data_IF_015090557631
#
_entry.id   IF_015090557631
#
_cell.length_a   1.000
_cell.length_b   1.000
_cell.length_c   1.000
_cell.angle_alpha   90.00
_cell.angle_beta   90.00
_cell.angle_gamma   90.00
#
_symmetry.space_group_name_H-M   'P 1'
#
loop_
_entity.id
_entity.type
_entity.pdbx_description
1 polymer ?
#
# COMPACT_ATOMS: atom_id res chain seq x y z
N UNK A 1 -12.09 1.68 15.66
CA UNK A 1 -12.33 2.30 15.09
C UNK A 1 -13.49 2.99 14.07
N UNK A 2 -14.51 2.75 13.80
CA UNK A 2 -15.41 2.95 13.09
C UNK A 2 -15.91 4.74 13.85
N UNK A 3 -16.10 4.87 15.32
CA UNK A 3 -16.33 5.73 15.65
C UNK A 3 -15.46 6.87 15.76
N UNK A 4 -14.42 6.93 15.77
CA UNK A 4 -12.82 7.54 15.58
C UNK A 4 -13.29 8.53 14.47
N UNK A 5 -13.17 7.36 13.25
CA UNK A 5 -13.29 8.22 12.02
C UNK A 5 -14.81 8.82 11.57
N UNK A 6 -16.02 8.22 12.62
CA UNK A 6 -17.13 9.62 12.47
C UNK A 6 -17.03 10.50 12.34
N UNK A 7 -16.53 11.12 13.68
CA UNK A 7 -16.21 12.03 15.06
C UNK A 7 -14.94 12.78 14.19
N UNK A 8 -13.74 12.37 13.25
CA UNK A 8 -13.30 13.01 12.60
C UNK A 8 -13.84 13.72 11.52
N UNK A 9 -14.65 13.18 10.52
CA UNK A 9 -15.27 13.81 9.83
C UNK A 9 -15.84 15.22 10.45
N UNK A 10 -15.99 15.71 11.06
CA UNK A 10 -17.27 16.79 12.15
C UNK A 10 -16.13 17.61 13.28
N UNK A 11 -14.71 17.17 12.98
CA UNK A 11 -13.45 18.19 12.74
C UNK A 11 -12.58 17.92 11.77
N UNK A 12 -12.30 18.78 10.92
CA UNK A 12 -11.24 19.00 10.12
C UNK A 12 -9.56 18.61 11.30
N UNK A 13 -9.24 19.18 12.22
CA UNK A 13 -8.45 19.04 12.69
C UNK A 13 -8.25 18.12 13.68
N UNK A 14 -9.04 17.21 14.52
CA UNK A 14 -9.03 15.92 14.25
C UNK A 14 -8.59 15.06 13.12
N UNK A 15 -9.36 15.00 12.14
CA UNK A 15 -9.17 14.34 11.06
C UNK A 15 -7.52 14.15 10.18
N UNK A 16 -6.75 15.76 10.35
CA UNK A 16 -5.49 15.92 10.08
C UNK A 16 -4.68 15.52 10.92
N UNK A 17 -4.64 15.43 12.29
CA UNK A 17 -4.10 14.53 13.32
C UNK A 17 -3.75 13.19 13.46
N UNK A 18 -5.50 12.77 13.46
CA UNK A 18 -5.42 11.16 13.13
C UNK A 18 -4.76 10.49 11.30
N UNK A 19 -4.56 11.35 10.25
CA UNK A 19 -3.71 11.14 9.31
C UNK A 19 -2.21 11.31 9.36
N UNK A 20 -1.92 12.65 10.13
CA UNK A 20 -0.89 12.67 10.49
C UNK A 20 0.45 11.62 11.09
N UNK A 21 -1.07 11.05 12.59
CA UNK A 21 -0.61 9.96 13.39
C UNK A 21 -0.48 8.51 12.73
N UNK A 22 -1.45 8.47 12.30
CA UNK A 22 -1.56 6.56 11.41
C UNK A 22 -1.46 6.62 10.30
N UNK A 23 -1.55 7.62 9.37
CA UNK A 23 -1.42 7.35 7.63
C UNK A 23 -0.12 7.69 7.23
N UNK A 24 0.53 9.18 7.43
CA UNK A 24 1.63 9.62 7.13
C UNK A 24 3.19 8.71 7.44
N UNK A 25 3.11 7.61 8.55
CA UNK A 25 4.19 6.74 8.83
C UNK A 25 3.83 5.92 8.51
N UNK A 26 2.84 5.27 7.85
CA UNK A 26 3.04 3.93 7.22
C UNK A 26 3.43 4.27 5.74
N UNK A 27 2.90 5.55 5.15
CA UNK A 27 3.09 5.81 3.68
C UNK A 27 5.02 5.99 3.88
N UNK A 28 5.71 6.42 4.47
CA UNK A 28 6.75 6.82 4.70
C UNK A 28 7.13 6.00 5.15
N UNK A 29 7.10 4.27 5.35
CA UNK A 29 7.73 2.97 6.04
C UNK A 29 7.46 2.57 4.43
N UNK A 30 6.45 2.58 4.02
CA UNK A 30 6.78 1.89 2.65
C UNK A 30 7.82 2.69 1.68
N UNK A 31 7.61 3.71 1.58
CA UNK A 31 8.39 4.68 0.78
C UNK A 31 9.41 3.90 1.28
N UNK A 32 10.08 4.23 2.23
CA UNK A 32 11.41 3.93 2.72
C UNK A 32 11.88 2.32 2.60
N UNK A 33 11.12 1.65 2.69
CA UNK A 33 11.12 0.43 2.05
C UNK A 33 11.65 -0.15 0.49
N UNK A 34 10.83 0.45 -0.45
CA UNK A 34 11.07 1.12 -1.96
C UNK A 34 12.30 1.70 -2.19
N UNK A 35 12.64 2.30 -1.62
CA UNK A 35 14.11 3.54 -1.82
C UNK A 35 15.09 2.46 -1.31
N UNK A 36 14.93 1.17 0.04
CA UNK A 36 15.88 0.48 0.04
C UNK A 36 15.90 -0.48 -0.77
N UNK A 37 14.99 -1.25 -1.29
CA UNK A 37 15.09 -1.51 -2.88
C UNK A 37 15.54 -1.42 -4.05
N UNK A 38 15.15 -0.05 -4.21
CA UNK A 38 16.03 0.86 -5.45
C UNK A 38 18.11 1.21 -4.76
N UNK A 39 18.03 1.06 -4.12
CA UNK A 39 19.34 1.72 -2.79
C UNK A 39 20.13 -0.19 -3.58
N UNK A 40 19.22 -0.97 -3.44
CA UNK A 40 20.02 -2.20 -3.44
C UNK A 40 20.29 -2.55 -4.79
N UNK A 41 19.59 -1.76 -6.43
CA UNK A 41 19.71 -2.24 -7.50
C UNK A 41 18.28 -3.69 -7.98
N UNK A 42 17.21 -3.37 -7.12
CA UNK A 42 16.67 -4.38 -6.76
C UNK A 42 15.20 -4.26 -7.83
N UNK A 43 15.23 -2.78 -8.06
CA UNK A 43 14.26 -1.84 -8.47
C UNK A 43 14.90 -0.74 -9.37
N UNK A 44 14.52 -0.70 -10.50
CA UNK A 44 15.08 0.59 -11.05
C UNK A 44 14.78 1.84 -10.43
N UNK A 45 15.97 3.30 -9.82
CA UNK A 45 15.01 4.21 -9.02
C UNK A 45 14.71 5.38 -10.04
N UNK A 46 14.57 4.94 -11.30
CA UNK A 46 13.76 6.03 -12.25
C UNK A 46 12.30 4.69 -12.58
N UNK A 47 11.93 4.30 -11.93
CA UNK A 47 10.57 3.57 -12.32
C UNK A 47 9.21 4.50 -11.73
N UNK A 48 8.51 4.88 -12.44
CA UNK A 48 7.48 5.82 -11.96
C UNK A 48 6.33 4.84 -11.72
N UNK A 49 6.26 3.70 -11.58
CA UNK A 49 5.58 3.02 -10.87
C UNK A 49 5.95 2.87 -9.15
N UNK A 50 7.20 2.97 -9.12
CA UNK A 50 7.73 3.08 -7.55
C UNK A 50 7.38 3.76 -6.50
N UNK A 51 6.11 5.21 -6.91
CA UNK A 51 6.08 6.54 -5.97
C UNK A 51 4.34 5.59 -5.79
N UNK A 52 3.86 4.71 -6.48
CA UNK A 52 2.62 4.40 -5.98
C UNK A 52 2.21 3.33 -5.20
N UNK A 53 3.29 2.23 -4.86
CA UNK A 53 3.12 1.24 -4.08
C UNK A 53 2.71 1.43 -2.80
N UNK A 54 2.49 2.23 -2.04
CA UNK A 54 1.85 2.92 -0.92
C UNK A 54 0.39 2.73 -0.73
N UNK A 55 0.04 3.93 -2.08
CA UNK A 55 -1.31 4.15 -2.35
C UNK A 55 -2.07 3.00 -2.91
N UNK A 56 -1.49 1.63 -3.69
CA UNK A 56 -1.83 0.06 -4.05
C UNK A 56 -2.15 -0.47 -2.75
N UNK A 57 -1.06 -0.64 -1.90
CA UNK A 57 -1.10 -1.35 -0.30
C UNK A 57 -2.31 -0.79 0.19
N UNK A 58 -2.17 0.65 0.45
CA UNK A 58 -3.37 0.99 1.57
C UNK A 58 -4.61 0.76 0.86
N UNK A 59 -4.99 1.33 -0.42
CA UNK A 59 -5.97 1.61 -1.61
C UNK A 59 -6.67 -0.20 -1.78
N UNK A 60 -5.98 -1.28 -2.12
CA UNK A 60 -6.62 -2.52 -1.77
C UNK A 60 -6.82 -2.85 -0.40
N UNK A 61 -6.60 -2.29 0.55
CA UNK A 61 -7.33 -3.09 1.81
C UNK A 61 -8.57 -2.24 2.46
N UNK A 62 -8.78 -1.07 1.56
CA UNK A 62 -9.77 0.18 1.56
C UNK A 62 -10.90 -0.59 0.55
N UNK A 63 -10.34 -0.81 -0.72
CA UNK A 63 -10.63 -1.09 -1.61
C UNK A 63 -11.80 -2.79 -1.59
N UNK A 64 -11.34 -3.71 -1.39
CA UNK A 64 -11.87 -5.02 -0.98
C UNK A 64 -12.81 -4.96 -0.27
N UNK A 65 -13.54 -4.55 1.24
CA UNK A 65 -14.11 -4.18 1.86
C UNK A 65 -15.78 -4.07 1.48
N UNK A 66 -15.28 -3.31 0.15
CA UNK A 66 -16.22 -2.02 -0.49
C UNK A 66 -16.76 -3.35 -1.94
N UNK A 67 -15.61 -4.06 -2.42
CA UNK A 67 -16.28 -4.73 -3.80
C UNK A 67 -16.57 -6.11 -3.29
N UNK A 68 -15.82 -6.83 -2.40
CA UNK A 68 -15.81 -8.01 -2.43
C UNK A 68 -16.39 -8.16 -0.50
N UNK A 69 -16.95 -6.94 -0.14
CA UNK A 69 -17.70 -7.44 1.42
C UNK A 69 -16.66 -7.99 2.41
N UNK A 70 -15.36 -8.57 2.07
CA UNK A 70 -14.68 -8.97 3.06
C UNK A 70 -12.83 -8.14 2.87
N UNK A 71 -12.43 -7.84 4.33
CA UNK A 71 -11.30 -7.98 4.08
C UNK A 71 -9.95 -8.65 3.18
N UNK A 72 -8.85 -8.34 3.51
CA UNK A 72 -7.66 -8.73 3.16
C UNK A 72 -7.10 -9.58 3.91
N UNK A 73 -6.76 -10.87 2.98
CA UNK A 73 -5.99 -11.44 4.45
C UNK A 73 -4.39 -11.29 3.53
N UNK A 74 -3.97 -12.27 4.81
CA UNK A 74 -2.36 -11.98 4.32
C UNK A 74 -1.96 -13.04 3.05
N UNK A 75 -3.01 -13.80 2.40
CA UNK A 75 -3.23 -14.40 1.62
C UNK A 75 -3.37 -14.05 -0.16
N UNK A 76 -4.62 -13.14 0.40
CA UNK A 76 -4.34 -12.07 -1.00
C UNK A 76 -3.74 -10.94 -0.94
N UNK A 77 -3.12 -10.50 0.21
CA UNK A 77 -2.07 -9.78 0.13
C UNK A 77 -0.69 -10.15 -0.31
N UNK A 78 -0.35 -10.89 -0.15
CA UNK A 78 0.75 -11.49 -0.95
C UNK A 78 0.60 -11.70 -2.38
N UNK A 79 -0.72 -12.09 -2.50
CA UNK A 79 -1.12 -11.99 -4.77
C UNK A 79 -0.84 -11.18 -5.10
N UNK A 80 -1.62 -10.18 -4.07
CA UNK A 80 -1.99 -8.57 -4.78
C UNK A 80 -0.36 -8.07 -5.02
N UNK A 81 0.49 -8.03 -4.18
CA UNK A 81 1.71 -7.50 -4.85
C UNK A 81 2.23 -8.55 -5.60
N UNK A 82 2.26 -9.69 -5.50
CA UNK A 82 2.89 -10.27 -6.89
C UNK A 82 2.81 -10.20 -7.98
N UNK A 83 0.70 -9.88 -8.53
CA UNK A 83 0.73 -9.91 -9.27
C UNK A 83 0.10 -8.90 -10.04
N UNK A 84 0.07 -7.83 -9.16
CA UNK A 84 -0.52 -6.17 -9.33
C UNK A 84 0.69 -5.11 -9.08
N UNK A 85 1.33 -5.38 -8.02
CA UNK A 85 2.32 -4.37 -7.53
C UNK A 85 3.48 -4.47 -8.03
N UNK A 86 4.64 -6.26 -8.06
CA UNK A 86 5.67 -6.22 -8.40
C UNK A 86 6.01 -6.25 -9.91
N UNK A 87 5.19 -6.83 -10.72
CA UNK A 87 5.02 -5.99 -12.38
C UNK A 87 4.53 -5.11 -12.50
N UNK A 88 4.16 -3.96 -12.38
CA UNK A 88 4.74 -2.62 -12.30
C UNK A 88 5.58 -2.25 -11.88
N UNK A 89 6.75 -2.66 -11.29
CA UNK A 89 7.59 -2.58 -10.60
C UNK A 89 8.77 -2.84 -11.32
N UNK A 90 8.64 -3.93 -12.97
CA UNK A 90 9.30 -4.88 -13.74
C UNK A 90 10.16 -5.79 -12.80
N UNK A 91 9.33 -6.21 -11.72
CA UNK A 91 9.51 -7.44 -10.74
C UNK A 91 8.81 -8.65 -11.92
N UNK A 92 8.94 -9.53 -12.21
CA UNK A 92 8.30 -10.50 -12.84
C UNK A 92 7.95 -11.62 -12.32
N UNK A 93 7.65 -12.34 -11.68
CA UNK A 93 7.94 -13.67 -11.03
C UNK A 93 7.95 -14.37 -12.29
N UNK A 94 9.15 -15.09 -12.21
CA UNK A 94 10.00 -16.15 -12.82
C UNK A 94 8.90 -16.98 -12.88
N UNK A 95 8.12 -17.18 -14.22
CA UNK A 95 6.96 -18.20 -14.12
C UNK A 95 7.83 -19.66 -14.27
N UNK A 96 8.94 -20.09 -13.35
CA UNK A 96 8.82 -21.73 -13.29
C UNK A 96 7.65 -22.30 -12.53
N UNK A 97 6.58 -22.36 -13.47
CA UNK A 97 5.60 -23.67 -12.93
C UNK A 97 6.46 -24.52 -12.50
N UNK A 98 5.84 -25.19 -11.57
CA UNK A 98 6.40 -26.34 -10.80
C UNK A 98 6.19 -27.99 -12.23
#
# INVERSE_FOLDING_TARGET
>A
MHALSHAALQSPELLCALREALIVPEIAAIDAMVRRAQGRGEIAADLPGAEYVAAQLLGVMRARPLLEGRYADAAYLSRFVERAILPGLGLTADTREP
#
